data_IF_956691800630
#
_entry.id   IF_956691800630
#
_cell.length_a   1.000
_cell.length_b   1.000
_cell.length_c   1.000
_cell.angle_alpha   90.00
_cell.angle_beta   90.00
_cell.angle_gamma   90.00
#
_symmetry.space_group_name_H-M   'P 1'
#
loop_
_entity.id
_entity.type
_entity.pdbx_description
1 polymer ?
#
# COMPACT_ATOMS: atom_id res chain seq x y z
N UNK A 1 -4.00 6.12 -26.79
CA UNK A 1 -4.75 7.39 -27.07
C UNK A 1 -4.08 8.66 -26.79
N UNK A 2 -4.62 9.47 -28.02
CA UNK A 2 -4.00 10.66 -28.19
C UNK A 2 -4.71 11.44 -27.23
N UNK A 3 -4.72 11.53 -26.43
CA UNK A 3 -5.66 12.33 -25.84
C UNK A 3 -4.85 13.48 -24.74
N UNK A 4 -3.43 13.29 -25.11
CA UNK A 4 -2.73 15.05 -24.11
C UNK A 4 -2.89 14.62 -22.66
N UNK A 5 -2.61 13.31 -21.91
CA UNK A 5 -2.97 13.71 -20.54
C UNK A 5 -1.62 14.28 -19.77
N UNK A 6 -2.35 15.14 -18.83
CA UNK A 6 -1.39 15.62 -17.86
C UNK A 6 -1.22 14.52 -16.31
N UNK A 7 -0.20 14.34 -15.90
CA UNK A 7 -0.06 13.50 -14.49
C UNK A 7 0.26 14.28 -13.32
N UNK A 8 0.18 15.06 -12.86
CA UNK A 8 0.33 14.60 -10.86
C UNK A 8 0.91 14.10 -10.45
N UNK A 9 2.50 13.42 -10.32
CA UNK A 9 2.73 12.47 -9.79
C UNK A 9 3.06 12.66 -7.71
N UNK A 10 2.46 13.53 -7.24
CA UNK A 10 3.37 13.63 -5.91
C UNK A 10 4.64 13.96 -6.08
N UNK A 11 4.99 14.56 -4.77
CA UNK A 11 6.32 14.86 -4.52
C UNK A 11 7.22 13.39 -4.06
N UNK A 12 6.46 12.67 -3.97
CA UNK A 12 6.51 11.01 -3.73
C UNK A 12 6.74 10.31 -5.21
N UNK A 13 6.69 10.73 -5.74
CA UNK A 13 6.75 10.28 -7.38
C UNK A 13 7.09 8.63 -7.57
N UNK A 14 6.35 7.47 -8.00
CA UNK A 14 6.60 6.28 -7.49
C UNK A 14 6.16 5.48 -6.44
N UNK A 15 5.29 5.95 -5.66
CA UNK A 15 4.63 5.48 -4.38
C UNK A 15 5.53 4.93 -3.61
N UNK A 16 4.95 3.37 -3.16
CA UNK A 16 5.13 3.04 -2.13
C UNK A 16 6.76 1.28 -2.84
N UNK A 17 6.39 1.78 -4.18
CA UNK A 17 7.69 0.54 -4.83
C UNK A 17 8.85 1.60 -4.59
N UNK A 18 9.08 2.87 -4.38
CA UNK A 18 10.38 3.77 -3.86
C UNK A 18 10.98 2.76 -2.77
N UNK A 19 9.78 2.36 -1.90
CA UNK A 19 10.89 2.30 -0.60
C UNK A 19 10.90 0.53 -0.74
N UNK A 20 10.63 0.09 -1.86
CA UNK A 20 11.05 -1.27 -2.02
C UNK A 20 11.92 -1.97 -2.37
N UNK A 21 12.97 -2.92 -2.06
CA UNK A 21 14.15 -3.32 -2.38
C UNK A 21 14.15 -3.85 -3.90
N UNK A 22 13.41 -5.26 -3.53
CA UNK A 22 13.40 -6.12 -4.82
C UNK A 22 12.58 -6.41 -5.31
N UNK A 23 11.83 -6.38 -6.36
CA UNK A 23 10.47 -6.96 -6.92
C UNK A 23 10.72 -8.55 -7.60
N UNK A 24 10.63 -8.96 -7.09
CA UNK A 24 10.34 -10.31 -7.90
C UNK A 24 8.93 -10.97 -8.68
N UNK A 25 7.92 -10.56 -7.57
CA UNK A 25 6.67 -10.55 -8.88
C UNK A 25 5.83 -9.79 -9.71
N UNK A 26 6.84 -9.49 -10.18
CA UNK A 26 6.11 -8.47 -11.28
C UNK A 26 6.32 -9.38 -12.60
N UNK A 27 5.56 -10.14 -13.49
CA UNK A 27 6.10 -10.43 -14.99
C UNK A 27 6.64 -9.48 -15.63
N UNK A 28 7.82 -9.73 -16.20
CA UNK A 28 8.85 -9.54 -17.34
C UNK A 28 10.55 -9.36 -16.73
N UNK A 29 10.25 -9.36 -15.58
CA UNK A 29 11.85 -9.45 -14.32
C UNK A 29 12.00 -10.67 -14.12
N UNK A 30 12.40 -11.70 -14.92
CA UNK A 30 12.68 -13.07 -14.62
C UNK A 30 13.67 -13.11 -13.57
N UNK A 31 14.72 -11.98 -13.44
CA UNK A 31 15.98 -11.97 -12.48
C UNK A 31 15.65 -11.04 -11.08
N UNK A 32 13.95 -10.49 -11.40
CA UNK A 32 13.62 -8.99 -10.38
C UNK A 32 14.21 -8.26 -10.52
N UNK A 33 13.79 -6.68 -9.89
CA UNK A 33 14.37 -5.29 -10.19
C UNK A 33 14.15 -4.59 -9.15
N UNK A 34 14.83 -4.05 -8.90
CA UNK A 34 14.86 -2.97 -7.81
C UNK A 34 13.25 -1.54 -8.38
N UNK A 35 12.76 -1.79 -7.01
CA UNK A 35 11.67 -1.07 -7.14
C UNK A 35 11.67 0.74 -7.69
N UNK A 36 13.01 0.85 -7.13
CA UNK A 36 13.45 2.71 -7.65
C UNK A 36 13.14 2.18 -9.45
N UNK A 37 13.61 1.51 -9.64
CA UNK A 37 14.54 1.77 -11.25
C UNK A 37 13.59 0.80 -12.15
N UNK A 38 12.55 0.25 -11.82
CA UNK A 38 11.02 -0.58 -12.18
C UNK A 38 10.41 0.71 -12.83
N UNK A 39 10.18 1.72 -11.41
CA UNK A 39 9.08 2.70 -10.99
C UNK A 39 10.06 3.82 -12.35
N UNK A 40 11.18 4.15 -12.83
CA UNK A 40 11.76 4.90 -13.45
C UNK A 40 11.76 4.47 -14.92
N UNK A 41 11.29 3.01 -14.93
CA UNK A 41 11.63 2.46 -16.32
C UNK A 41 10.00 2.84 -17.07
N UNK A 42 8.90 2.49 -15.75
CA UNK A 42 7.65 2.76 -16.24
C UNK A 42 6.90 4.11 -16.58
N UNK A 43 8.11 5.31 -15.72
CA UNK A 43 7.47 6.71 -16.03
C UNK A 43 8.38 6.95 -17.36
N UNK A 44 9.55 6.31 -17.89
CA UNK A 44 10.07 7.11 -19.31
C UNK A 44 9.42 6.09 -20.37
N UNK A 45 8.57 5.26 -20.15
CA UNK A 45 7.76 4.38 -21.27
C UNK A 45 6.53 5.39 -21.28
N UNK A 46 6.27 6.10 -20.22
CA UNK A 46 4.77 7.00 -20.60
C UNK A 46 5.20 7.84 -20.80
N UNK A 47 6.55 8.56 -20.56
CA UNK A 47 7.19 9.87 -21.11
C UNK A 47 7.13 9.69 -23.13
N UNK A 48 7.80 8.68 -23.23
CA UNK A 48 7.88 8.23 -24.45
C UNK A 48 6.75 8.47 -25.45
N UNK A 49 5.75 8.28 -24.94
CA UNK A 49 4.46 8.60 -25.68
C UNK A 49 3.56 9.72 -25.27
N UNK A 50 4.93 10.79 -24.54
CA UNK A 50 3.90 11.97 -25.00
C UNK A 50 3.41 12.33 -23.24
N UNK A 51 3.64 11.68 -22.55
CA UNK A 51 2.82 12.11 -21.06
C UNK A 51 3.78 13.20 -20.60
N UNK A 52 2.94 14.44 -19.72
CA UNK A 52 3.44 15.42 -19.21
C UNK A 52 3.68 14.59 -17.79
N UNK A 53 4.85 14.13 -16.74
CA UNK A 53 4.54 14.28 -15.45
C UNK A 53 5.17 15.58 -14.61
N UNK A 54 4.16 15.68 -13.73
CA UNK A 54 4.49 16.95 -13.19
C UNK A 54 4.69 16.20 -11.60
N UNK A 55 6.10 16.28 -10.74
CA UNK A 55 6.10 15.83 -9.36
C UNK A 55 5.72 16.57 -8.25
N UNK A 56 4.53 16.94 -8.43
CA UNK A 56 3.82 17.70 -7.55
C UNK A 56 2.42 17.30 -7.04
N UNK A 57 2.23 17.94 -5.22
CA UNK A 57 0.96 16.91 -4.96
C UNK A 57 -0.27 17.88 -5.39
N UNK A 58 -1.46 17.28 -5.65
CA UNK A 58 -2.74 17.74 -6.04
C UNK A 58 -3.23 18.36 -4.20
N UNK A 59 -3.76 19.23 -4.73
CA UNK A 59 -4.20 20.10 -3.48
C UNK A 59 -5.65 19.70 -3.36
N UNK A 60 -6.48 19.66 -4.12
CA UNK A 60 -8.06 19.65 -4.22
C UNK A 60 -8.52 19.89 -5.89
N UNK A 61 -9.64 19.08 -5.63
CA UNK A 61 -10.39 18.75 -6.93
C UNK A 61 -11.82 19.42 -6.81
N UNK A 62 -12.62 20.08 -7.68
CA UNK A 62 -13.94 20.50 -7.69
C UNK A 62 -14.48 19.79 -9.40
N UNK A 63 -15.61 18.93 -8.65
CA UNK A 63 -16.15 18.02 -9.48
C UNK A 63 -17.45 18.89 -9.88
N UNK A 64 -18.41 19.90 -9.75
CA UNK A 64 -19.52 20.09 -9.47
C UNK A 64 -19.68 20.33 -10.88
N UNK A 65 -18.66 20.95 -11.38
CA UNK A 65 -19.25 21.26 -13.03
C UNK A 65 -17.91 20.76 -13.99
N UNK A 66 -18.30 20.29 -15.28
CA UNK A 66 -17.49 19.51 -16.41
C UNK A 66 -16.88 20.87 -17.33
N UNK A 67 -15.56 21.31 -17.88
CA UNK A 67 -14.47 21.04 -17.34
C UNK A 67 -14.13 20.60 -15.85
N UNK A 68 -13.59 19.70 -15.46
CA UNK A 68 -13.51 20.06 -13.41
C UNK A 68 -12.16 20.36 -12.82
N UNK A 69 -11.92 20.93 -11.92
CA UNK A 69 -10.95 21.57 -11.84
C UNK A 69 -9.70 20.70 -11.14
N UNK A 70 -8.62 21.26 -11.09
CA UNK A 70 -7.61 20.34 -10.28
C UNK A 70 -6.40 21.72 -9.62
N UNK A 71 -5.98 21.86 -8.43
CA UNK A 71 -5.22 22.68 -8.10
C UNK A 71 -4.02 21.93 -7.72
N UNK A 72 -2.81 22.85 -8.16
CA UNK A 72 -1.79 22.09 -7.98
C UNK A 72 -0.34 23.65 -7.52
N UNK A 73 -0.57 23.75 -6.18
CA UNK A 73 0.51 24.88 -5.46
C UNK A 73 -0.48 26.29 -5.99
N UNK A 74 -1.45 26.13 -5.92
CA UNK A 74 -2.45 27.10 -5.98
C UNK A 74 -3.23 27.37 -7.56
N UNK A 75 -2.52 27.20 -8.78
CA UNK A 75 -2.76 26.75 -9.69
C UNK A 75 -3.97 25.71 -10.21
N UNK A 76 -4.90 26.56 -10.93
CA UNK A 76 -6.30 25.77 -11.38
C UNK A 76 -5.85 25.33 -12.63
N UNK A 77 -5.91 23.65 -13.22
CA UNK A 77 -5.43 23.05 -14.52
C UNK A 77 -7.13 22.34 -14.19
N UNK A 78 -7.74 22.58 -15.66
CA UNK A 78 -8.81 22.33 -16.18
C UNK A 78 -8.78 20.52 -17.05
N UNK A 79 -9.76 19.37 -16.71
CA UNK A 79 -9.50 18.58 -17.57
C UNK A 79 -11.48 18.05 -17.77
N UNK A 80 -11.58 17.54 -18.93
CA UNK A 80 -13.01 16.95 -19.05
C UNK A 80 -13.07 15.22 -18.32
N UNK A 81 -11.96 14.98 -18.03
CA UNK A 81 -11.88 13.80 -17.30
C UNK A 81 -10.63 13.82 -16.21
N UNK A 82 -11.36 13.04 -15.16
CA UNK A 82 -10.18 12.75 -14.01
C UNK A 82 -9.64 10.86 -13.73
N UNK A 83 -8.57 10.66 -13.42
CA UNK A 83 -8.42 8.84 -12.99
C UNK A 83 -7.40 9.43 -12.04
N UNK A 84 -8.01 8.85 -10.97
CA UNK A 84 -7.08 8.66 -9.90
C UNK A 84 -6.66 7.51 -9.45
N UNK A 85 -5.39 7.99 -9.04
CA UNK A 85 -4.51 6.33 -8.70
C UNK A 85 -3.64 6.79 -7.98
N UNK A 86 -4.02 7.39 -6.59
CA UNK A 86 -3.31 8.43 -5.56
C UNK A 86 -2.55 7.15 -4.54
N UNK A 87 -3.21 5.94 -4.85
CA UNK A 87 -2.59 4.66 -4.28
C UNK A 87 -3.31 4.37 -2.24
N UNK A 88 -2.65 3.82 -1.60
CA UNK A 88 -2.81 3.87 -0.80
C UNK A 88 -1.63 3.60 0.34
N UNK A 89 -1.58 4.10 1.78
CA UNK A 89 0.24 4.22 2.78
C UNK A 89 -0.22 3.36 3.73
N UNK A 90 0.70 2.40 4.08
CA UNK A 90 0.63 1.61 4.72
C UNK A 90 0.72 2.20 6.28
N UNK A 91 -0.23 1.99 7.51
CA UNK A 91 0.02 2.12 8.55
C UNK A 91 1.53 1.77 9.29
N UNK A 92 1.96 2.58 9.79
CA UNK A 92 3.19 2.30 10.79
C UNK A 92 3.05 2.29 11.81
N UNK A 93 3.74 1.89 12.80
CA UNK A 93 3.76 1.78 14.73
C UNK A 93 4.07 3.31 15.00
N UNK A 94 5.04 3.70 14.40
CA UNK A 94 5.90 5.31 14.61
C UNK A 94 6.50 4.58 15.69
N UNK A 95 7.30 3.54 16.48
CA UNK A 95 8.21 3.19 17.24
C UNK A 95 9.37 3.53 17.25
N UNK A 96 9.99 3.60 17.82
CA UNK A 96 11.63 3.99 17.95
C UNK A 96 12.38 3.09 17.38
N UNK A 97 13.22 3.76 16.04
CA UNK A 97 14.04 3.34 15.32
C UNK A 97 13.40 2.67 14.18
N UNK A 98 12.09 3.00 13.84
CA UNK A 98 11.11 2.00 12.82
C UNK A 98 12.02 2.91 11.46
N UNK A 99 12.30 3.75 11.70
CA UNK A 99 12.19 4.71 9.76
C UNK A 99 13.50 4.30 9.54
N UNK A 100 14.25 3.99 10.50
CA UNK A 100 15.75 3.56 9.94
C UNK A 100 16.05 1.93 9.50
N UNK A 101 14.88 1.16 9.98
CA UNK A 101 14.31 -0.25 9.46
C UNK A 101 13.79 -0.63 8.42
N UNK A 102 13.04 0.55 7.99
CA UNK A 102 11.91 0.37 6.74
C UNK A 102 12.87 -0.33 5.33
N UNK A 103 12.36 -1.49 5.17
CA UNK A 103 13.36 -2.18 3.73
C UNK A 103 14.42 -2.47 4.28
N UNK A 104 15.16 -2.67 5.67
CA UNK A 104 15.93 -3.54 6.26
C UNK A 104 15.69 -4.35 7.33
N UNK A 105 14.80 -5.07 7.22
CA UNK A 105 14.30 -5.75 8.23
C UNK A 105 12.75 -5.92 8.50
N UNK A 106 12.20 -4.78 8.66
CA UNK A 106 10.61 -3.97 8.47
C UNK A 106 10.27 -4.10 6.99
N UNK A 107 8.86 -4.58 7.18
CA UNK A 107 8.50 -4.53 5.67
C UNK A 107 6.51 -4.08 6.07
N UNK A 108 5.94 -4.52 4.97
CA UNK A 108 4.06 -4.36 5.48
C UNK A 108 3.73 -4.64 4.37
N UNK A 109 4.85 -5.72 3.24
CA UNK A 109 3.92 -6.39 2.40
C UNK A 109 4.37 -7.89 2.31
N UNK A 110 4.24 -9.08 3.43
CA UNK A 110 4.43 -9.93 3.32
C UNK A 110 4.74 -11.09 1.99
N UNK A 111 3.94 -10.90 0.58
CA UNK A 111 4.34 -11.54 -0.26
C UNK A 111 5.32 -10.34 -1.12
N UNK A 112 5.45 -9.71 -0.71
CA UNK A 112 6.78 -9.19 -1.69
C UNK A 112 8.21 -9.54 -0.77
N UNK A 113 8.11 -9.12 0.52
CA UNK A 113 9.61 -9.69 1.14
C UNK A 113 9.70 -10.70 2.00
N UNK A 114 8.59 -11.65 2.27
CA UNK A 114 8.94 -12.72 2.64
C UNK A 114 9.67 -13.76 2.82
N UNK A 115 10.09 -13.80 1.10
CA UNK A 115 10.71 -14.80 0.71
C UNK A 115 12.60 -14.18 1.04
N UNK A 116 12.78 -13.01 1.70
CA UNK A 116 14.21 -12.17 1.77
C UNK A 116 14.11 -13.39 3.74
N UNK A 117 13.56 -14.12 4.48
CA UNK A 117 13.61 -14.18 5.53
C UNK A 117 13.41 -15.57 5.40
N UNK A 118 14.37 -16.62 4.97
CA UNK A 118 14.25 -17.98 5.04
C UNK A 118 15.16 -18.60 5.99
N UNK A 119 14.41 -19.32 6.58
CA UNK A 119 14.66 -20.13 8.35
C UNK A 119 15.00 -19.12 9.54
N UNK A 120 14.13 -17.84 9.03
CA UNK A 120 14.29 -16.83 10.36
C UNK A 120 13.90 -17.09 11.11
N UNK A 121 13.65 -16.15 12.31
CA UNK A 121 12.53 -16.31 13.24
C UNK A 121 12.01 -14.31 13.13
N UNK A 122 10.68 -14.71 12.76
CA UNK A 122 10.08 -13.23 11.95
C UNK A 122 9.13 -12.86 13.13
N UNK A 123 8.44 -11.81 13.12
CA UNK A 123 7.64 -11.45 13.56
C UNK A 123 7.08 -10.61 12.92
N UNK A 124 4.90 -10.77 13.10
CA UNK A 124 4.13 -10.03 12.50
C UNK A 124 2.88 -8.97 13.67
N UNK A 125 2.87 -8.31 13.08
CA UNK A 125 2.57 -7.31 14.17
C UNK A 125 0.24 -6.41 13.50
N UNK A 126 -0.36 -7.23 14.64
CA UNK A 126 -1.07 -7.16 13.92
C UNK A 126 -2.46 -7.53 14.33
N UNK A 127 -3.44 -7.57 13.93
CA UNK A 127 -4.48 -8.51 14.72
C UNK A 127 -5.98 -8.60 13.95
N UNK A 128 -5.86 -7.98 12.54
CA UNK A 128 -7.27 -8.17 11.49
C UNK A 128 -6.72 -9.75 10.81
N UNK A 129 -7.65 -9.83 9.76
CA UNK A 129 -7.54 -10.77 8.88
C UNK A 129 -6.44 -10.78 7.94
N UNK A 130 -5.60 -9.60 7.67
CA UNK A 130 -4.50 -9.39 6.96
C UNK A 130 -3.43 -9.99 7.85
N UNK A 131 -3.53 -9.66 8.78
CA UNK A 131 -2.44 -10.17 10.23
C UNK A 131 -2.19 -11.88 10.05
N UNK A 132 -3.46 -12.23 10.07
CA UNK A 132 -3.22 -13.97 10.21
C UNK A 132 -2.95 -14.11 8.90
N UNK A 133 -3.09 -13.90 7.61
CA UNK A 133 -3.19 -14.39 6.52
C UNK A 133 -1.89 -14.06 6.16
N UNK A 134 -0.86 -13.37 6.90
CA UNK A 134 0.54 -12.77 6.15
C UNK A 134 1.35 -13.84 7.18
N UNK A 135 0.80 -13.81 8.58
CA UNK A 135 1.22 -14.43 9.27
C UNK A 135 1.45 -16.30 8.99
N UNK A 136 0.39 -16.33 8.30
CA UNK A 136 0.16 -17.92 7.51
C UNK A 136 1.43 -17.93 6.70
N UNK A 137 1.16 -16.97 5.87
CA UNK A 137 1.73 -16.97 4.22
C UNK A 137 3.75 -17.13 4.70
N UNK A 138 4.01 -16.27 5.80
CA UNK A 138 5.28 -16.08 6.20
C UNK A 138 5.68 -17.51 6.79
N UNK A 139 4.75 -18.25 7.44
CA UNK A 139 5.50 -19.81 7.23
C UNK A 139 6.12 -20.56 6.32
N UNK A 140 5.95 -20.20 5.45
CA UNK A 140 6.58 -20.81 4.51
C UNK A 140 7.97 -20.68 3.93
N UNK A 141 8.35 -19.24 4.63
CA UNK A 141 9.42 -19.23 4.39
C UNK A 141 10.50 -19.20 5.68
N UNK A 142 9.80 -18.36 6.89
CA UNK A 142 10.04 -18.29 8.51
C UNK A 142 10.45 -19.87 9.15
N UNK A 143 11.45 -19.89 9.92
CA UNK A 143 11.71 -20.88 11.01
C UNK A 143 10.56 -20.77 11.62
N UNK A 144 10.17 -19.59 12.38
CA UNK A 144 9.38 -19.03 13.14
C UNK A 144 8.54 -17.70 12.97
N UNK A 145 7.45 -17.72 13.30
CA UNK A 145 6.54 -16.78 13.14
C UNK A 145 5.52 -16.57 14.88
N UNK A 146 6.09 -15.24 14.73
CA UNK A 146 4.94 -14.60 16.25
C UNK A 146 4.41 -13.38 16.10
N UNK A 147 2.92 -13.80 15.81
CA UNK A 147 2.30 -12.65 15.80
C UNK A 147 1.52 -11.98 17.26
N UNK A 148 2.32 -10.66 16.79
CA UNK A 148 1.87 -9.40 18.09
C UNK A 148 0.21 -8.67 18.16
N UNK A 149 -0.33 -8.53 19.24
CA UNK A 149 -1.38 -7.97 19.26
C UNK A 149 -1.68 -7.23 20.69
N UNK A 150 -1.73 -6.01 20.52
CA UNK A 150 -1.88 -5.14 21.78
C UNK A 150 -3.03 -5.61 22.62
N UNK A 151 -4.08 -6.57 22.05
CA UNK A 151 -5.15 -6.31 22.70
C UNK A 151 -5.66 -8.30 22.84
N UNK A 152 -6.22 -8.75 23.82
CA UNK A 152 -6.89 -10.27 23.59
C UNK A 152 -7.64 -10.58 22.30
N UNK A 153 -8.58 -9.46 21.74
CA UNK A 153 -9.79 -9.09 21.09
C UNK A 153 -8.87 -9.59 19.78
N UNK A 154 -9.08 -10.30 19.19
CA UNK A 154 -8.97 -10.25 17.76
C UNK A 154 -10.35 -9.38 16.75
N UNK A 155 -9.93 -8.87 15.61
CA UNK A 155 -10.82 -8.54 14.42
C UNK A 155 -11.14 -9.07 13.41
N UNK A 156 -9.57 -10.14 13.81
CA UNK A 156 -9.79 -11.37 12.49
C UNK A 156 -11.19 -12.30 12.45
N UNK A 157 -11.32 -12.67 11.61
CA UNK A 157 -12.31 -13.90 11.23
C UNK A 157 -12.33 -15.07 12.20
N UNK A 158 -13.23 -15.76 12.64
CA UNK A 158 -12.74 -16.73 13.49
C UNK A 158 -12.07 -17.54 12.19
N UNK A 159 -12.26 -17.93 11.24
CA UNK A 159 -11.81 -19.43 10.37
C UNK A 159 -10.25 -18.40 10.49
N UNK A 160 -9.89 -17.30 10.21
CA UNK A 160 -8.36 -16.67 10.06
C UNK A 160 -7.60 -16.95 11.36
N UNK A 161 -8.16 -16.52 12.41
CA UNK A 161 -7.96 -16.82 13.60
C UNK A 161 -7.47 -18.09 13.79
N UNK A 162 -8.26 -18.99 13.73
CA UNK A 162 -8.02 -20.43 13.72
C UNK A 162 -7.13 -21.25 13.42
N UNK A 163 -7.11 -20.49 11.74
CA UNK A 163 -5.95 -21.40 10.79
C UNK A 163 -4.19 -20.76 11.40
N UNK A 164 -4.42 -19.32 11.78
CA UNK A 164 -2.93 -18.78 12.51
C UNK A 164 -2.56 -19.80 13.81
N UNK A 165 -3.64 -20.10 14.77
CA UNK A 165 -3.28 -20.53 16.05
C UNK A 165 -3.11 -21.54 16.09
N UNK A 166 -3.68 -22.45 15.12
CA UNK A 166 -2.84 -23.90 15.09
C UNK A 166 -1.71 -24.14 14.35
N UNK A 167 -1.38 -23.13 14.01
CA UNK A 167 -0.43 -23.36 13.03
C UNK A 167 0.57 -23.70 13.72
N UNK A 168 1.94 -24.73 13.54
CA UNK A 168 2.95 -25.17 14.32
C UNK A 168 4.27 -24.08 14.37
N UNK A 169 3.91 -23.33 13.19
CA UNK A 169 5.24 -22.34 13.41
C UNK A 169 4.89 -20.72 13.69
N UNK A 170 3.68 -20.56 13.85
CA UNK A 170 3.36 -19.56 14.72
C UNK A 170 2.53 -19.55 16.43
N UNK A 171 3.76 -18.82 17.13
CA UNK A 171 2.95 -18.21 18.26
C UNK A 171 2.19 -17.10 18.23
N UNK A 172 1.20 -16.71 19.27
CA UNK A 172 0.85 -15.20 19.17
C UNK A 172 0.67 -14.60 20.53
N UNK A 173 1.49 -13.88 20.87
CA UNK A 173 1.73 -12.87 21.84
C UNK A 173 0.85 -11.58 22.32
N UNK A 174 -0.47 -12.00 23.16
CA UNK A 174 -1.43 -11.15 23.50
C UNK A 174 -0.77 -9.77 24.45
N UNK A 175 -1.66 -8.59 24.71
CA UNK A 175 -1.46 -7.46 25.15
C UNK A 175 0.81 -6.89 25.07
N UNK A 176 0.72 -7.14 23.71
CA UNK A 176 1.67 -6.87 23.93
C UNK A 176 1.90 -5.62 21.81
N UNK A 177 2.42 -4.62 22.35
CA UNK A 177 3.04 -3.66 21.75
C UNK A 177 4.64 -2.96 21.42
N UNK A 178 5.12 -3.29 20.33
CA UNK A 178 6.38 -2.81 19.92
C UNK A 178 6.29 -1.20 20.46
N UNK A 179 7.33 -1.04 21.23
CA UNK A 179 7.56 0.51 21.43
C UNK A 179 9.05 0.93 20.62
N UNK A 180 9.91 -0.49 20.69
CA UNK A 180 11.40 0.35 19.85
C UNK A 180 11.87 -1.02 19.25
N UNK A 181 12.30 -0.62 18.10
CA UNK A 181 13.30 -1.82 16.90
C UNK A 181 14.73 -1.86 17.72
N UNK A 182 15.22 -2.84 17.91
CA UNK A 182 16.83 -3.00 18.20
C UNK A 182 17.28 -3.34 16.63
N UNK A 183 18.18 -2.96 16.48
CA UNK A 183 19.05 -3.16 15.05
C UNK A 183 20.76 -3.27 15.66
N UNK A 184 21.47 -4.34 14.92
CA UNK A 184 22.88 -3.98 14.49
C UNK A 184 23.38 -3.83 13.55
N UNK A 185 24.82 -4.03 13.16
CA UNK A 185 25.63 -3.88 11.74
C UNK A 185 25.04 -4.72 10.61
N UNK A 186 24.06 -5.23 11.20
CA UNK A 186 23.00 -6.49 9.69
C UNK A 186 21.82 -6.00 9.70
N UNK A 187 21.63 -5.30 10.36
CA UNK A 187 20.13 -4.61 10.58
C UNK A 187 19.32 -4.87 11.47
N UNK A 188 17.95 -5.30 11.08
CA UNK A 188 17.02 -5.79 12.21
C UNK A 188 17.39 -6.91 13.08
N UNK A 189 17.77 -7.07 14.64
CA UNK A 189 18.28 -8.18 15.31
C UNK A 189 16.81 -8.05 16.83
N UNK A 190 15.90 -7.12 16.93
CA UNK A 190 15.18 -7.62 17.90
C UNK A 190 13.94 -6.52 17.66
N UNK A 191 13.03 -6.05 19.00
CA UNK A 191 12.41 -5.35 19.33
C UNK A 191 12.04 -5.35 20.86
N UNK A 192 11.72 -4.35 21.23
CA UNK A 192 10.94 -4.23 22.37
C UNK A 192 9.49 -3.94 22.79
N UNK A 193 8.91 -4.95 23.59
CA UNK A 193 7.74 -4.78 23.73
C UNK A 193 7.28 -4.52 25.09
N UNK A 194 6.26 -3.86 24.78
CA UNK A 194 5.06 -3.72 26.05
C UNK A 194 4.21 -3.86 26.03
N UNK A 195 3.65 -4.28 27.43
CA UNK A 195 2.47 -4.53 27.86
C UNK A 195 1.06 -3.74 28.12
N UNK A 196 0.80 -3.04 27.33
CA UNK A 196 0.04 -1.51 27.54
C UNK A 196 -1.15 -1.96 28.81
N UNK A 197 -1.03 -3.06 29.98
CA UNK A 197 -1.97 -3.03 30.68
C UNK A 197 -0.88 -2.82 32.29
N UNK A 198 0.47 -2.74 32.23
CA UNK A 198 0.96 -2.22 33.10
C UNK A 198 2.33 -1.69 32.96
N UNK A 199 2.63 -1.29 31.51
CA UNK A 199 3.90 -0.43 30.99
C UNK A 199 5.11 -1.57 31.34
N UNK A 200 5.10 -3.07 31.19
CA UNK A 200 6.36 -3.69 31.77
C UNK A 200 6.56 -4.06 30.17
N UNK A 201 8.03 -3.87 29.80
CA UNK A 201 9.32 -4.32 29.05
C UNK A 201 9.71 -5.40 28.75
N UNK A 202 9.23 -5.90 27.79
CA UNK A 202 10.55 -7.23 27.23
C UNK A 202 10.77 -7.03 26.12
N UNK A 203 11.94 -7.79 25.73
CA UNK A 203 13.00 -7.91 24.42
C UNK A 203 12.60 -9.27 23.88
N UNK A 204 12.23 -9.29 22.64
CA UNK A 204 11.97 -10.34 21.24
C UNK A 204 13.21 -10.20 20.21
N UNK A 205 13.91 -11.18 20.37
CA UNK A 205 14.83 -11.43 19.33
C UNK A 205 14.29 -11.57 17.79
N UNK A 206 14.27 -10.62 16.56
CA UNK A 206 13.76 -11.20 15.20
C UNK A 206 14.76 -10.40 14.54
N UNK A 207 14.65 -11.54 13.22
CA UNK A 207 15.68 -10.71 12.11
C UNK A 207 14.93 -10.43 11.17
N UNK A 208 13.03 -10.17 10.89
CA UNK A 208 12.47 -9.67 10.20
C UNK A 208 11.00 -8.99 11.29
N UNK A 209 10.89 -8.32 10.50
CA UNK A 209 8.97 -7.81 10.85
C UNK A 209 7.80 -6.80 9.92
N UNK A 210 7.07 -7.82 10.35
CA UNK A 210 5.80 -7.14 9.66
C UNK A 210 4.64 -6.74 9.83
N UNK A 211 4.27 -5.27 9.27
CA UNK A 211 3.55 -4.26 9.98
C UNK A 211 2.49 -4.72 9.63
N UNK A 212 1.12 -5.14 9.81
CA UNK A 212 0.37 -5.69 9.24
C UNK A 212 -1.25 -5.21 9.86
N UNK A 213 -1.33 -3.83 10.29
CA UNK A 213 -2.10 -3.04 10.81
C UNK A 213 -3.17 -2.40 10.01
N UNK A 214 -3.08 -2.45 8.81
CA UNK A 214 -4.27 -1.49 7.70
C UNK A 214 -3.08 -0.55 6.82
N UNK A 215 -3.68 0.00 5.83
CA UNK A 215 -3.84 1.07 4.79
C UNK A 215 -4.63 1.90 5.09
N UNK A 216 -3.86 3.20 4.59
CA UNK A 216 -5.01 4.55 4.47
C UNK A 216 -5.09 4.97 3.08
N UNK A 217 -6.00 4.88 2.37
CA UNK A 217 -5.76 5.28 1.42
C UNK A 217 -5.83 7.17 1.01
N UNK A 218 -5.25 7.51 -0.31
CA UNK A 218 -4.58 8.74 -0.69
C UNK A 218 -6.01 9.65 -0.85
N UNK A 219 -7.22 10.10 0.17
CA UNK A 219 -8.24 10.17 -0.77
C UNK A 219 -8.59 11.47 0.07
N UNK A 220 -7.81 12.47 1.27
CA UNK A 220 -8.09 13.40 1.66
C UNK A 220 -8.28 15.10 1.02
N UNK A 221 -7.69 15.05 -0.13
CA UNK A 221 -7.79 16.46 -1.20
C UNK A 221 -9.19 16.35 -2.27
N UNK A 222 -9.50 14.78 -2.03
CA UNK A 222 -11.40 14.66 -2.73
C UNK A 222 -12.05 15.63 -1.59
N UNK A 223 -12.18 15.55 -0.39
CA UNK A 223 -12.92 16.84 -0.04
C UNK A 223 -14.80 16.30 0.06
N UNK A 224 -14.66 14.62 0.11
CA UNK A 224 -16.09 13.48 0.12
C UNK A 224 -17.18 13.69 -1.51
N UNK A 225 -16.09 14.62 -2.23
CA UNK A 225 -17.07 14.88 -3.69
C UNK A 225 -17.28 13.15 -4.42
N UNK A 226 -16.50 12.92 -4.00
CA UNK A 226 -16.45 11.17 -4.56
C UNK A 226 -16.63 9.92 -3.43
N UNK A 227 -17.75 9.60 -3.92
CA UNK A 227 -18.19 8.28 -2.60
C UNK A 227 -17.11 7.45 -1.97
N UNK A 228 -16.87 6.87 -1.06
CA UNK A 228 -15.60 6.57 -0.55
C UNK A 228 -16.49 5.10 0.56
N UNK A 229 -16.20 4.03 0.38
CA UNK A 229 -15.93 3.14 1.85
C UNK A 229 -15.97 3.95 3.58
N UNK A 230 -16.37 2.97 4.19
CA UNK A 230 -15.76 3.45 5.31
C UNK A 230 -14.71 3.55 5.77
N UNK A 231 -13.65 2.98 4.98
CA UNK A 231 -11.91 3.01 5.32
C UNK A 231 -11.47 4.05 4.33
N UNK A 232 -12.17 4.73 3.75
CA UNK A 232 -12.57 6.07 2.56
C UNK A 232 -11.57 4.82 1.75
N UNK A 233 -11.80 4.05 1.05
CA UNK A 233 -11.33 3.69 -0.10
C UNK A 233 -12.26 4.24 -1.22
N UNK A 234 -11.71 4.27 -2.65
CA UNK A 234 -13.06 5.08 -3.57
C UNK A 234 -13.66 3.71 -3.65
N UNK A 235 -15.82 4.08 -4.34
CA UNK A 235 -16.34 2.74 -4.49
C UNK A 235 -16.26 3.37 -6.14
N UNK A 236 -15.79 2.29 -6.86
CA UNK A 236 -16.13 2.59 -8.20
C UNK A 236 -17.66 2.01 -8.48
N UNK A 237 -18.49 2.56 -9.23
CA UNK A 237 -20.04 2.49 -9.51
C UNK A 237 -19.88 1.52 -10.91
N UNK A 238 -19.68 1.69 -11.89
CA UNK A 238 -19.55 0.99 -13.46
C UNK A 238 -18.14 1.24 -13.81
N UNK A 239 -17.73 -0.65 -13.89
CA UNK A 239 -16.24 -0.47 -13.93
C UNK A 239 -14.88 0.25 -13.20
N UNK A 240 -14.40 1.00 -13.72
CA UNK A 240 -13.38 2.23 -13.28
C UNK A 240 -14.16 3.56 -13.15
N UNK A 241 -14.99 3.65 -13.25
CA UNK A 241 -15.51 5.15 -12.74
C UNK A 241 -16.47 5.01 -11.55
N UNK A 242 -16.04 6.26 -11.03
CA UNK A 242 -16.46 6.68 -9.29
C UNK A 242 -18.16 7.15 -9.45
N UNK A 243 -18.43 7.64 -8.11
CA UNK A 243 -19.99 8.12 -8.26
C UNK A 243 -19.75 9.51 -8.64
N UNK A 244 -18.87 10.04 -9.86
CA UNK A 244 -19.09 11.41 -10.78
C UNK A 244 -18.56 10.43 -12.13
N UNK A 245 -19.61 11.51 -12.89
CA UNK A 245 -19.13 10.81 -14.08
C UNK A 245 -18.36 11.55 -14.96
N UNK A 246 -16.91 10.73 -15.60
CA UNK A 246 -16.03 10.86 -16.22
C UNK A 246 -14.60 10.75 -15.33
N UNK A 247 -15.19 11.04 -14.09
CA UNK A 247 -14.03 10.23 -12.85
C UNK A 247 -14.03 8.82 -12.58
N UNK A 248 -12.47 8.46 -12.79
CA UNK A 248 -12.17 7.51 -12.73
C UNK A 248 -11.30 7.04 -11.59
N UNK A 249 -11.35 5.69 -11.18
CA UNK A 249 -10.14 5.41 -10.10
C UNK A 249 -9.51 4.18 -10.34
N UNK A 250 -8.85 3.78 -9.92
CA UNK A 250 -7.58 2.39 -10.17
C UNK A 250 -6.50 2.87 -8.99
N UNK A 251 -6.08 1.25 -8.48
CA UNK A 251 -5.25 1.23 -8.54
C UNK A 251 -5.25 0.59 -6.74
N UNK A 252 -4.50 0.72 -5.80
CA UNK A 252 -4.15 0.90 -4.39
C UNK A 252 -5.27 1.71 -3.60
N UNK A 253 -5.82 2.66 -4.28
CA UNK A 253 -7.41 4.02 -3.25
C UNK A 253 -8.42 2.93 -3.76
N UNK A 254 -8.63 2.38 -4.69
CA UNK A 254 -9.30 1.26 -4.56
C UNK A 254 -9.52 0.08 -3.92
N UNK A 255 -8.68 -0.62 -4.33
CA UNK A 255 -7.83 -2.14 -3.92
C UNK A 255 -7.57 -2.21 -2.42
N UNK A 256 -8.75 -2.67 -1.96
CA UNK A 256 -8.49 -3.13 -0.59
C UNK A 256 -7.78 -4.29 0.05
N UNK A 257 -7.92 -5.31 -1.30
CA UNK A 257 -7.71 -6.63 -1.08
C UNK A 257 -6.19 -7.11 -1.74
N UNK A 258 -5.58 -6.97 -2.77
CA UNK A 258 -4.28 -7.12 -3.57
C UNK A 258 -3.51 -6.40 -3.00
N UNK A 259 -3.35 -5.38 -3.24
CA UNK A 259 -2.16 -4.39 -3.07
C UNK A 259 -1.32 -4.74 -4.03
N UNK A 260 -1.28 -5.04 -5.43
CA UNK A 260 0.08 -5.67 -5.87
C UNK A 260 0.15 -4.55 -6.95
N UNK A 261 1.95 -4.51 -7.67
CA UNK A 261 1.72 -3.41 -8.90
C UNK A 261 1.69 -3.83 -10.08
N UNK A 262 1.27 -5.53 -9.73
CA UNK A 262 0.62 -5.62 -11.24
C UNK A 262 -0.91 -5.42 -11.60
N UNK A 263 -1.56 -5.82 -10.05
CA UNK A 263 -3.08 -5.73 -10.20
C UNK A 263 -3.32 -4.12 -10.40
N UNK A 264 -1.83 -2.79 -9.81
CA UNK A 264 -2.68 -1.80 -9.83
C UNK A 264 -2.22 -1.77 -11.45
N UNK A 265 -1.07 -1.72 -12.00
CA UNK A 265 -1.01 -1.85 -13.71
C UNK A 265 -2.16 -1.54 -14.77
N UNK A 266 -2.93 -3.19 -13.98
CA UNK A 266 -3.79 -4.04 -14.38
C UNK A 266 -4.95 -3.05 -14.29
N UNK A 267 -5.80 -2.71 -13.02
CA UNK A 267 -6.73 -1.22 -13.11
C UNK A 267 -6.19 -0.21 -14.13
N UNK A 268 -4.93 0.15 -13.34
CA UNK A 268 -4.66 1.63 -14.61
C UNK A 268 -4.87 1.85 -15.99
N UNK A 269 -4.63 0.16 -16.69
CA UNK A 269 -4.99 0.17 -17.72
C UNK A 269 -6.49 0.46 -18.20
N UNK A 270 -7.85 -0.36 -17.72
CA UNK A 270 -8.49 -0.33 -17.56
C UNK A 270 -9.05 0.92 -17.35
N UNK A 271 -8.96 1.38 -16.26
CA UNK A 271 -9.34 2.76 -16.10
C UNK A 271 -8.57 3.81 -16.98
N UNK A 272 -7.73 3.70 -17.78
CA UNK A 272 -7.50 4.66 -19.30
C UNK A 272 -8.33 4.48 -20.11
N UNK A 273 -8.79 2.81 -20.82
CA UNK A 273 -9.92 2.30 -21.73
C UNK A 273 -11.39 3.04 -21.43
N UNK A 274 -11.84 3.14 -20.41
CA UNK A 274 -12.91 3.21 -19.64
C UNK A 274 -12.99 5.09 -19.92
N UNK A 275 -12.14 5.71 -19.66
CA UNK A 275 -11.87 7.03 -19.72
C UNK A 275 -12.13 7.52 -21.18
N UNK A 276 -11.44 6.88 -21.93
CA UNK A 276 -11.42 6.82 -23.60
C UNK A 276 -12.26 7.01 -23.84
N UNK A 277 -13.50 5.94 -23.95
CA UNK A 277 -14.27 5.46 -24.34
C UNK A 277 -15.58 6.43 -24.10
N UNK A 278 -15.40 6.96 -22.37
CA UNK A 278 -16.29 7.92 -21.95
C UNK A 278 -16.34 9.29 -22.71
N UNK A 279 -15.15 9.75 -22.77
CA UNK A 279 -14.70 10.80 -23.42
C UNK A 279 -15.05 10.97 -24.75
N UNK A 280 -15.33 9.98 -25.86
CA UNK A 280 -15.84 9.68 -27.09
C UNK A 280 -17.14 10.17 -27.12
N UNK A 281 -17.84 9.41 -25.97
CA UNK A 281 -19.19 9.65 -26.12
C UNK A 281 -19.38 10.81 -25.46
N UNK A 282 -19.00 11.55 -24.47
CA UNK A 282 -19.42 12.54 -23.87
C UNK A 282 -19.30 13.66 -23.87
N UNK A 283 -17.66 13.81 -24.97
CA UNK A 283 -16.88 15.27 -25.08
C UNK A 283 -17.07 15.38 -26.78
N UNK A 284 -17.48 16.62 -27.42
CA UNK A 284 -17.71 16.56 -28.94
C UNK A 284 -16.76 17.74 -29.03
#
# INVERSE_FOLDING_TARGET
AMLSPLMFAGYMSGGQLMLTSDIENYPGYPEGIEGPEMMKQLRQQAERFGLKVHDKNVERIDTSNQPYSVWVEGEEHKAHALIICTGAEAIWLNAEGEAEQKGRGISTCATCDGAFFRDEEIIVIGGGDSAMEEATFLTRFASKVTLIHRRDVFKASKVMYERAVNHPKIDILTFRQVTKWIADEKGLSGAVLEDPRDGKTEEISCTGAFIAIGHTPITDFLENQIETDESGYIINKEHTMTSVPGVFAAGDVVDTRYRQAITAAGMGCQAAIDCERWLEENIH
#
